data_IF_359149967513
#
_entry.id   IF_359149967513
#
_cell.length_a   1.000
_cell.length_b   1.000
_cell.length_c   1.000
_cell.angle_alpha   90.00
_cell.angle_beta   90.00
_cell.angle_gamma   90.00
#
_symmetry.space_group_name_H-M   'P 1'
#
loop_
_entity.id
_entity.type
_entity.pdbx_description
1 polymer ?
#
# COMPACT_ATOMS: atom_id res chain seq x y z
N UNK A 1 20.00 -19.38 5.22
CA UNK A 1 19.56 -18.16 5.80
C UNK A 1 18.39 -18.28 6.06
N UNK A 2 17.50 -17.90 7.59
CA UNK A 2 16.40 -18.09 7.54
C UNK A 2 15.42 -17.22 7.10
N UNK A 3 15.66 -15.94 6.97
CA UNK A 3 14.52 -15.42 6.35
C UNK A 3 14.21 -15.88 5.13
N UNK A 4 15.13 -16.48 4.17
CA UNK A 4 14.48 -16.97 2.80
C UNK A 4 13.43 -18.20 3.12
N UNK A 5 13.64 -18.87 4.24
CA UNK A 5 12.61 -20.07 3.95
C UNK A 5 10.85 -19.41 4.45
N UNK A 6 11.00 -18.19 5.21
CA UNK A 6 9.95 -17.60 5.29
C UNK A 6 9.81 -16.61 4.68
N UNK A 7 10.22 -16.44 3.59
CA UNK A 7 10.46 -15.40 2.57
C UNK A 7 9.67 -15.89 1.56
N UNK A 8 9.79 -16.95 0.88
CA UNK A 8 9.35 -17.65 -0.19
C UNK A 8 7.96 -17.36 -0.44
N UNK A 9 7.01 -18.01 0.47
CA UNK A 9 5.57 -17.57 0.01
C UNK A 9 4.94 -16.16 0.62
N UNK A 10 6.16 -15.50 1.57
CA UNK A 10 5.67 -14.23 1.42
C UNK A 10 6.00 -13.16 0.32
N UNK A 11 7.11 -13.31 -0.03
CA UNK A 11 7.28 -12.71 -1.47
C UNK A 11 6.34 -13.15 -2.42
N UNK A 12 6.08 -14.39 -2.57
CA UNK A 12 4.59 -14.89 -3.44
C UNK A 12 3.73 -13.73 -3.53
N UNK A 13 3.31 -13.78 -2.54
CA UNK A 13 2.14 -13.12 -1.81
C UNK A 13 2.29 -11.65 -1.90
N UNK A 14 3.22 -11.16 -1.84
CA UNK A 14 3.70 -9.60 -2.10
C UNK A 14 3.72 -9.33 -3.77
N UNK A 15 4.39 -10.01 -4.16
CA UNK A 15 4.37 -9.57 -5.95
C UNK A 15 3.08 -9.88 -6.15
N UNK A 16 1.67 -10.88 -5.98
CA UNK A 16 0.63 -11.13 -6.37
C UNK A 16 -0.21 -9.85 -5.89
N UNK A 17 -0.25 -9.49 -4.86
CA UNK A 17 -0.69 -8.34 -4.52
C UNK A 17 0.02 -6.89 -5.42
N UNK A 18 0.82 -6.93 -5.42
CA UNK A 18 1.93 -5.50 -5.89
C UNK A 18 1.22 -6.04 -7.97
N UNK A 19 1.24 -7.03 -8.06
CA UNK A 19 0.14 -7.08 -9.64
C UNK A 19 -1.34 -6.64 -9.78
N UNK A 20 -2.07 -7.40 -8.22
CA UNK A 20 -3.47 -6.85 -8.26
C UNK A 20 -3.80 -5.41 -8.18
N UNK A 21 -2.58 -4.64 -7.50
CA UNK A 21 -2.42 -2.82 -7.06
C UNK A 21 -2.21 -2.48 -8.85
N UNK A 22 -1.33 -2.91 -9.42
CA UNK A 22 -1.21 -2.07 -10.92
C UNK A 22 -2.20 -2.53 -11.07
N UNK A 23 -3.28 -3.34 -11.89
CA UNK A 23 -4.56 -4.17 -12.23
C UNK A 23 -5.54 -2.10 -11.85
N UNK A 24 -5.05 -2.50 -10.77
CA UNK A 24 -6.16 -1.22 -9.80
C UNK A 24 -5.99 0.18 -10.64
N UNK A 25 -4.74 0.34 -10.40
CA UNK A 25 -4.10 1.99 -10.83
C UNK A 25 -4.46 1.70 -12.07
N UNK A 26 -4.02 0.76 -13.51
CA UNK A 26 -4.36 0.72 -14.79
C UNK A 26 -5.83 1.21 -15.06
N UNK A 27 -6.78 0.79 -14.20
CA UNK A 27 -8.02 0.79 -14.37
C UNK A 27 -8.87 2.23 -13.44
N UNK A 28 -7.86 3.16 -13.36
CA UNK A 28 -8.04 3.98 -12.84
C UNK A 28 -8.31 4.62 -11.18
N UNK A 29 -8.33 3.36 -10.28
CA UNK A 29 -8.23 3.46 -9.09
C UNK A 29 -7.29 4.52 -8.56
N UNK A 30 -7.47 4.95 -7.64
CA UNK A 30 -6.67 6.09 -6.41
C UNK A 30 -5.56 5.13 -5.54
N UNK A 31 -4.84 5.14 -5.27
CA UNK A 31 -3.89 4.16 -4.89
C UNK A 31 -3.65 5.53 -3.42
N UNK A 32 -3.81 5.45 -2.36
CA UNK A 32 -3.52 6.39 -1.42
C UNK A 32 -2.48 5.12 -0.24
N UNK A 33 -1.21 5.98 0.00
CA UNK A 33 0.06 5.54 1.06
C UNK A 33 -0.19 6.96 2.26
N UNK A 34 0.59 6.94 3.05
CA UNK A 34 1.11 7.77 4.15
C UNK A 34 1.91 8.97 3.57
N UNK A 35 3.15 8.65 3.03
CA UNK A 35 4.07 9.38 2.78
C UNK A 35 5.25 9.32 1.52
N UNK A 36 6.33 9.93 1.33
CA UNK A 36 7.24 9.55 -0.14
C UNK A 36 7.62 7.80 0.02
N UNK A 37 8.08 7.60 1.55
CA UNK A 37 8.90 6.62 1.59
C UNK A 37 7.84 5.03 1.27
N UNK A 38 6.80 5.35 1.84
CA UNK A 38 5.79 4.43 1.33
C UNK A 38 5.72 3.82 -0.29
N UNK A 39 5.16 5.53 -0.65
CA UNK A 39 5.41 5.59 -2.48
C UNK A 39 6.51 4.84 -3.23
N UNK A 40 7.98 5.22 -2.40
CA UNK A 40 9.10 4.76 -2.93
C UNK A 40 9.12 3.36 -2.65
N UNK A 41 8.65 2.45 -1.44
CA UNK A 41 8.44 1.47 -1.46
C UNK A 41 7.61 0.40 -2.38
N UNK A 42 6.71 0.98 -2.21
CA UNK A 42 5.78 0.51 -3.52
C UNK A 42 6.62 -0.31 -4.39
N UNK A 43 6.87 1.47 -5.45
CA UNK A 43 7.82 1.41 -6.61
C UNK A 43 8.93 0.04 -6.79
N UNK A 44 9.87 -0.19 -5.64
CA UNK A 44 10.51 -0.64 -5.22
C UNK A 44 10.08 -2.41 -5.88
N UNK A 45 8.89 -2.58 -4.76
CA UNK A 45 8.77 -3.75 -5.06
C UNK A 45 7.95 -4.37 -6.10
N UNK A 46 8.02 -3.29 -7.58
CA UNK A 46 7.36 -3.50 -8.49
C UNK A 46 5.68 -2.69 -9.04
N UNK A 47 5.45 -1.76 -8.18
CA UNK A 47 4.20 -1.09 -8.62
C UNK A 47 4.72 0.17 -9.27
N UNK A 48 4.22 0.15 -10.78
CA UNK A 48 4.20 0.62 -11.60
C UNK A 48 3.48 1.91 -11.79
N UNK A 49 2.19 2.65 -11.07
CA UNK A 49 1.61 3.07 -10.62
C UNK A 49 1.97 4.30 -10.21
N UNK A 50 1.25 5.73 -9.87
CA UNK A 50 1.72 6.72 -9.00
C UNK A 50 0.77 6.79 -7.53
N UNK A 51 1.34 6.36 -6.58
CA UNK A 51 0.61 6.81 -4.98
C UNK A 51 0.70 7.96 -5.01
N UNK A 52 -1.22 8.35 -4.35
CA UNK A 52 -0.94 9.67 -3.80
C UNK A 52 -0.79 9.67 -2.45
N UNK A 53 0.11 10.28 -1.75
CA UNK A 53 0.77 10.63 -0.63
C UNK A 53 0.09 11.33 0.14
N UNK A 54 -0.55 10.94 1.15
CA UNK A 54 -1.47 11.72 1.85
C UNK A 54 -1.06 12.97 2.71
N UNK A 55 -0.13 12.46 3.49
CA UNK A 55 1.09 13.95 3.95
C UNK A 55 1.25 15.18 2.87
N UNK A 56 1.22 15.04 1.67
CA UNK A 56 0.94 16.06 1.13
C UNK A 56 -0.55 17.33 0.72
N UNK A 57 -1.06 16.69 1.69
CA UNK A 57 -2.20 17.46 2.02
C UNK A 57 -2.34 18.03 3.23
N UNK A 58 -3.10 19.37 3.62
CA UNK A 58 -2.94 20.33 4.63
C UNK A 58 -3.33 19.51 5.77
N UNK A 59 -4.06 18.30 5.75
CA UNK A 59 -4.97 17.37 6.75
C UNK A 59 -6.19 16.93 6.19
N UNK A 60 -6.82 16.51 7.09
CA UNK A 60 -8.14 15.53 6.29
C UNK A 60 -8.89 15.98 5.37
N UNK A 61 -9.48 17.34 5.64
CA UNK A 61 -10.40 17.97 5.25
C UNK A 61 -10.01 18.09 3.57
N UNK A 62 -8.54 18.48 3.73
CA UNK A 62 -8.14 18.99 2.49
C UNK A 62 -7.94 18.05 1.23
N UNK A 63 -7.38 16.60 2.10
CA UNK A 63 -7.33 15.27 1.48
C UNK A 63 -8.45 14.87 1.00
N UNK A 64 -9.91 14.81 1.78
CA UNK A 64 -11.43 14.45 1.29
C UNK A 64 -11.98 15.46 0.54
N UNK A 65 -11.51 16.76 0.43
CA UNK A 65 -12.21 18.30 -0.05
C UNK A 65 -11.77 17.81 -1.74
N UNK A 66 -10.45 17.53 -1.89
CA UNK A 66 -9.28 16.91 -3.38
C UNK A 66 -10.28 16.17 -3.86
N UNK A 67 -10.81 14.92 -3.50
CA UNK A 67 -11.40 13.60 -3.58
C UNK A 67 -12.71 13.43 -3.50
N UNK A 68 -13.76 14.45 -3.34
CA UNK A 68 -14.67 14.28 -3.50
C UNK A 68 -15.59 14.05 -4.53
N UNK A 69 -15.42 14.68 -5.85
CA UNK A 69 -15.76 15.11 -7.07
C UNK A 69 -15.64 13.62 -7.95
N UNK A 70 -14.86 12.58 -7.36
CA UNK A 70 -14.13 11.58 -7.92
C UNK A 70 -15.30 10.16 -8.16
N UNK A 71 -15.51 9.20 -9.18
CA UNK A 71 -16.10 8.15 -9.22
C UNK A 71 -15.21 6.93 -9.18
N UNK A 72 -13.84 7.41 -9.05
CA UNK A 72 -13.02 6.15 -8.89
C UNK A 72 -13.07 5.42 -7.69
N UNK A 73 -12.68 4.61 -7.49
CA UNK A 73 -12.35 3.94 -6.34
C UNK A 73 -10.97 4.36 -6.05
N UNK A 74 -11.14 4.68 -4.52
CA UNK A 74 -9.90 5.07 -3.46
C UNK A 74 -9.70 3.86 -2.64
N UNK A 75 -8.52 3.91 -2.60
CA UNK A 75 -7.91 2.09 -2.29
C UNK A 75 -6.87 3.26 -1.09
N UNK A 76 -7.24 3.02 0.50
CA UNK A 76 -6.28 3.47 1.16
C UNK A 76 -5.22 2.47 2.04
N UNK A 77 -4.20 2.95 1.38
CA UNK A 77 -3.34 1.54 2.17
C UNK A 77 -2.25 2.78 3.08
N UNK A 78 -2.82 2.98 4.19
CA UNK A 78 -2.15 4.23 5.41
C UNK A 78 -1.60 3.01 6.54
N UNK A 79 -0.73 3.39 7.51
CA UNK A 79 -0.04 2.39 8.03
C UNK A 79 -0.84 1.68 8.97
N UNK A 80 -0.13 0.76 9.60
CA UNK A 80 -1.14 -0.20 10.35
C UNK A 80 -1.01 0.00 11.83
N UNK A 81 -0.61 1.39 11.91
CA UNK A 81 0.01 1.68 13.34
C UNK A 81 -1.52 2.60 14.05
N UNK A 82 -1.35 2.50 15.41
CA UNK A 82 -2.29 3.24 16.23
C UNK A 82 -2.69 4.40 15.21
N UNK A 83 -2.15 5.48 14.57
CA UNK A 83 -1.94 6.42 14.00
C UNK A 83 -2.24 6.59 12.52
N UNK A 84 -1.93 5.36 11.88
CA UNK A 84 -2.49 5.09 10.64
C UNK A 84 -4.43 4.61 10.85
N UNK A 85 -4.37 3.48 12.06
CA UNK A 85 -5.58 2.89 12.08
C UNK A 85 -6.22 4.27 12.17
N UNK A 86 -6.38 5.24 13.18
CA UNK A 86 -7.56 6.68 13.44
C UNK A 86 -7.45 7.02 12.42
N UNK A 87 -6.58 7.07 11.53
CA UNK A 87 -6.74 8.19 10.57
C UNK A 87 -7.20 7.73 9.06
N UNK A 88 -7.00 6.30 9.27
CA UNK A 88 -8.11 5.52 8.02
C UNK A 88 -9.28 5.98 8.14
N UNK A 89 -9.87 5.44 9.96
CA UNK A 89 -10.95 5.47 10.09
C UNK A 89 -11.88 6.97 9.78
N UNK A 90 -10.98 7.85 10.26
CA UNK A 90 -11.52 9.02 10.17
C UNK A 90 -11.50 9.68 8.26
N UNK A 91 -10.74 9.36 7.18
CA UNK A 91 -10.70 9.08 6.29
C UNK A 91 -12.11 8.42 5.12
N UNK A 92 -12.38 7.45 5.92
CA UNK A 92 -13.31 6.48 5.53
C UNK A 92 -14.65 7.00 5.50
N UNK A 93 -14.68 7.42 7.09
CA UNK A 93 -16.15 8.64 7.26
C UNK A 93 -16.51 9.51 6.65
N UNK A 94 -15.73 10.40 6.65
CA UNK A 94 -15.60 11.66 5.56
C UNK A 94 -15.93 10.64 4.02
N UNK A 95 -14.64 10.23 3.25
CA UNK A 95 -15.10 10.19 2.23
C UNK A 95 -16.36 9.46 1.80
N UNK A 96 -17.24 8.57 2.75
CA UNK A 96 -18.20 7.50 2.29
C UNK A 96 -19.35 8.86 2.66
N UNK A 97 -19.25 10.02 3.53
CA UNK A 97 -20.43 10.34 3.78
C UNK A 97 -20.24 11.74 2.34
N UNK A 98 -19.42 11.72 1.36
CA UNK A 98 -19.53 12.43 0.57
C UNK A 98 -19.43 11.76 -1.14
N UNK A 99 -20.00 9.65 -0.64
CA UNK A 99 -20.39 9.43 -1.49
C UNK A 99 -19.19 8.49 -2.27
N UNK A 100 -17.74 8.66 -1.77
CA UNK A 100 -16.69 8.38 -2.52
C UNK A 100 -16.85 6.35 -2.22
N UNK A 101 -16.48 5.72 -3.38
CA UNK A 101 -16.04 4.74 -3.44
C UNK A 101 -14.50 4.47 -2.61
N UNK A 102 -14.48 3.63 -1.35
CA UNK A 102 -13.18 3.65 -0.73
C UNK A 102 -13.13 1.95 -0.41
N UNK A 103 -12.11 1.77 -0.37
CA UNK A 103 -11.70 0.25 -0.43
C UNK A 103 -10.59 0.29 0.83
N UNK A 104 -10.91 -0.81 1.56
CA UNK A 104 -9.65 -0.99 2.55
C UNK A 104 -9.13 -2.72 2.38
N UNK A 105 -9.77 -3.47 1.48
CA UNK A 105 -9.47 -4.49 1.37
C UNK A 105 -7.80 -4.86 1.12
N UNK A 106 -7.44 -4.05 0.22
CA UNK A 106 -6.08 -4.47 0.13
C UNK A 106 -5.26 -3.92 1.08
N UNK A 107 -5.57 -3.24 2.21
CA UNK A 107 -4.82 -2.78 3.42
C UNK A 107 -5.24 -4.30 4.12
N UNK A 108 -6.25 -4.84 4.29
CA UNK A 108 -6.15 -5.78 5.15
C UNK A 108 -5.30 -7.33 4.79
N UNK A 109 -5.60 -7.25 3.38
CA UNK A 109 -4.94 -8.29 2.60
C UNK A 109 -3.23 -8.19 3.12
N UNK A 110 -3.02 -7.15 2.87
CA UNK A 110 -1.62 -6.55 3.32
C UNK A 110 -1.19 -7.35 4.18
N UNK A 111 -2.22 -6.80 5.77
CA UNK A 111 -1.55 -6.84 6.97
C UNK A 111 -1.66 -8.22 6.72
N UNK A 112 -2.66 -8.90 6.31
CA UNK A 112 -2.35 -10.81 6.47
C UNK A 112 -1.50 -11.29 5.81
N UNK A 113 -0.62 -11.09 4.63
CA UNK A 113 0.37 -11.11 4.08
C UNK A 113 1.70 -11.53 5.30
N UNK A 114 1.84 -10.68 6.11
CA UNK A 114 2.88 -10.74 6.89
C UNK A 114 2.30 -10.90 8.52
N UNK A 115 1.13 -11.27 8.52
CA UNK A 115 0.97 -12.15 9.89
C UNK A 115 0.78 -10.87 10.60
N UNK A 116 0.84 -9.82 10.14
CA UNK A 116 1.10 -8.36 11.32
C UNK A 116 2.33 -8.05 11.55
N UNK A 117 3.11 -8.65 11.08
CA UNK A 117 4.47 -8.22 11.39
C UNK A 117 5.33 -6.96 10.46
N UNK A 118 4.44 -6.70 9.56
CA UNK A 118 5.05 -5.64 9.04
C UNK A 118 3.32 -4.80 9.10
N UNK A 119 3.63 -3.18 9.85
CA UNK A 119 2.76 -1.93 9.95
C UNK A 119 3.41 -1.33 9.15
N UNK A 120 4.12 -0.99 8.14
CA UNK A 120 4.42 0.24 7.10
C UNK A 120 4.62 -0.30 5.91
N UNK A 121 4.34 0.14 4.91
CA UNK A 121 4.54 -0.63 3.67
C UNK A 121 6.04 -0.46 3.49
N UNK A 122 6.66 0.58 3.58
CA UNK A 122 8.44 1.19 3.40
C UNK A 122 9.10 -0.43 4.07
N UNK A 123 8.57 -0.99 5.11
CA UNK A 123 9.30 -2.17 5.50
C UNK A 123 9.35 -3.38 4.96
N UNK A 124 8.37 -3.12 3.90
CA UNK A 124 8.27 -4.52 2.93
C UNK A 124 9.84 -4.47 2.02
N UNK A 125 10.52 -3.27 2.02
CA UNK A 125 12.02 -3.37 1.62
C UNK A 125 12.84 -4.32 1.81
N UNK A 126 11.95 -5.16 3.05
CA UNK A 126 13.31 -6.03 3.39
C UNK A 126 12.88 -7.39 2.85
N UNK A 127 11.72 -7.70 2.24
CA UNK A 127 11.42 -9.09 1.63
C UNK A 127 11.84 -8.64 0.22
N UNK A 128 11.84 -7.92 -0.74
CA UNK A 128 12.38 -7.70 -1.65
C UNK A 128 14.31 -7.62 -1.91
N UNK A 129 14.43 -7.23 -0.94
CA UNK A 129 16.27 -6.70 -0.93
C UNK A 129 16.59 -8.30 -0.42
N UNK A 130 15.56 -9.50 0.07
CA UNK A 130 15.45 -10.89 0.22
C UNK A 130 15.63 -11.29 -0.73
N UNK A 131 14.62 -11.30 -1.84
CA UNK A 131 14.67 -12.02 -3.23
C UNK A 131 15.32 -11.11 -4.12
N UNK A 132 16.44 -10.53 -3.60
CA UNK A 132 17.14 -9.74 -4.45
C UNK A 132 18.30 -10.75 -4.40
N UNK A 133 18.50 -10.85 -2.84
CA UNK A 133 19.84 -12.08 -2.24
C UNK A 133 19.82 -13.49 -2.99
N UNK A 134 18.02 -13.54 -3.37
CA UNK A 134 17.96 -15.30 -3.41
C UNK A 134 17.96 -15.51 -4.97
N UNK A 135 18.01 -14.00 -5.88
CA UNK A 135 18.01 -14.57 -7.69
C UNK A 135 19.42 -13.64 -7.98
N UNK A 136 19.52 -12.85 -7.44
CA UNK A 136 20.92 -12.42 -8.45
C UNK A 136 22.29 -12.90 -8.10
N UNK A 137 22.87 -13.87 -7.13
CA UNK A 137 23.39 -14.18 -6.60
C UNK A 137 23.96 -15.21 -8.21
N UNK A 138 22.66 -15.70 -8.32
CA UNK A 138 22.68 -16.88 -9.68
C UNK A 138 23.25 -16.13 -11.17
N UNK A 139 23.22 -15.39 -11.15
CA UNK A 139 23.43 -14.08 -12.70
C UNK A 139 25.11 -13.82 -12.73
N UNK A 140 25.78 -13.88 -11.76
CA UNK A 140 26.94 -13.57 -11.50
C UNK A 140 27.85 -14.76 -11.98
#
# INVERSE_FOLDING_TARGET
MIYRNIDSAILERINEFIRTLNHESKNGSIIVVEGKRDSEALTKLGFVGKATEYNRFKGILDFVDSHQITDKKIILLLDMDRTGKFLTSRLVSLLQQRGSNVNLTYKKKLCEITNGKVRHIEDLGSYQNSLESEFLPNYS
#
